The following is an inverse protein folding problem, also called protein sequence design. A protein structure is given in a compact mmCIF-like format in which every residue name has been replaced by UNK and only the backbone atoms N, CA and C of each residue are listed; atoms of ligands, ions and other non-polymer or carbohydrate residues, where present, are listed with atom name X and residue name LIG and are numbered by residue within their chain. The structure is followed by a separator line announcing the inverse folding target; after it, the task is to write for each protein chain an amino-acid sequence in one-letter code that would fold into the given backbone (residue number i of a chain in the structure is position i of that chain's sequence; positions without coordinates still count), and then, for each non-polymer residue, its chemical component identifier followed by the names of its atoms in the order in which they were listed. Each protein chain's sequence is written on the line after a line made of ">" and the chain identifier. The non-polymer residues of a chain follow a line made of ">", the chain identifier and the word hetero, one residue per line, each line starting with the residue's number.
data_IF_147055953610
#
_entry.id   IF_147055953610
#
_cell.length_a   1.000
_cell.length_b   1.000
_cell.length_c   1.000
_cell.angle_alpha   90.00
_cell.angle_beta   90.00
_cell.angle_gamma   90.00
#
_symmetry.space_group_name_H-M   'P 1'
#
loop_
_entity.id
_entity.type
_entity.pdbx_description
1 polymer ?
#
# COMPACT_ATOMS: atom_id res chain seq x y z
N UNK A 1 -0.77 -29.79 -12.44
CA UNK A 1 -0.47 -28.95 -11.53
C UNK A 1 -0.79 -27.80 -11.57
N UNK A 2 -2.74 -27.61 -11.29
CA UNK A 2 -2.81 -26.51 -11.04
C UNK A 2 -4.19 -26.09 -9.95
N UNK A 3 -3.86 -27.25 -9.08
CA UNK A 3 -4.96 -27.50 -7.67
C UNK A 3 -5.21 -25.86 -7.19
N UNK A 4 -3.39 -25.18 -7.02
CA UNK A 4 -3.33 -24.12 -5.80
C UNK A 4 -4.04 -22.76 -6.41
N UNK A 5 -4.54 -22.67 -7.40
CA UNK A 5 -5.15 -21.76 -7.67
C UNK A 5 -6.68 -21.87 -7.60
N UNK A 6 -7.13 -22.83 -7.48
CA UNK A 6 -8.84 -23.13 -7.58
C UNK A 6 -9.33 -21.92 -6.36
N UNK A 7 -10.25 -21.20 -7.24
CA UNK A 7 -11.10 -20.20 -6.48
C UNK A 7 -11.59 -20.51 -4.89
N UNK A 8 -11.53 -21.56 -4.71
CA UNK A 8 -12.18 -22.66 -3.33
C UNK A 8 -11.09 -22.41 -2.52
N UNK A 9 -9.98 -22.68 -3.16
CA UNK A 9 -8.46 -22.86 -2.57
C UNK A 9 -7.80 -21.57 -1.58
N UNK A 10 -7.87 -20.37 -2.89
CA UNK A 10 -8.04 -19.18 -2.55
C UNK A 10 -8.56 -18.40 -1.69
N UNK A 11 -9.91 -18.98 -1.43
CA UNK A 11 -10.86 -18.31 -0.50
C UNK A 11 -10.73 -19.01 0.68
N UNK A 12 -10.55 -20.76 0.72
CA UNK A 12 -9.79 -21.16 2.02
C UNK A 12 -8.46 -20.64 2.39
N UNK A 13 -7.79 -20.43 2.04
CA UNK A 13 -6.47 -19.71 2.09
C UNK A 13 -6.63 -18.22 2.74
N UNK A 14 -7.60 -17.34 2.00
CA UNK A 14 -8.16 -16.14 2.58
C UNK A 14 -8.94 -16.20 4.29
N UNK A 15 -9.75 -17.00 4.30
CA UNK A 15 -10.09 -17.37 5.40
C UNK A 15 -9.82 -17.89 6.36
N UNK A 16 -8.82 -18.94 6.23
CA UNK A 16 -7.40 -19.45 7.20
C UNK A 16 -6.14 -18.24 7.57
N UNK A 17 -6.15 -17.11 6.53
CA UNK A 17 -5.49 -16.27 7.02
C UNK A 17 -6.46 -15.17 7.74
N UNK A 18 -7.46 -14.94 7.61
CA UNK A 18 -8.57 -14.39 8.98
C UNK A 18 -8.34 -14.86 9.96
N UNK A 19 -8.63 -16.32 9.85
CA UNK A 19 -8.87 -16.97 11.10
C UNK A 19 -7.41 -17.11 12.36
N UNK A 20 -6.61 -17.11 11.43
CA UNK A 20 -4.44 -16.94 11.97
C UNK A 20 -3.89 -15.52 12.11
N UNK A 21 -4.29 -14.49 11.90
CA UNK A 21 -4.04 -13.23 11.63
C UNK A 21 -4.17 -12.43 12.70
N UNK A 22 -3.86 -12.06 14.04
CA UNK A 22 -4.00 -11.26 14.60
C UNK A 22 -2.59 -10.19 14.59
N UNK A 23 -2.92 -9.20 13.79
CA UNK A 23 -2.01 -7.97 13.17
C UNK A 23 -1.75 -7.11 14.34
N UNK A 24 -0.69 -7.41 14.98
CA UNK A 24 -0.09 -6.29 15.57
C UNK A 24 0.06 -4.80 15.11
N UNK A 25 -1.26 -4.46 15.59
CA UNK A 25 -1.60 -2.78 15.38
C UNK A 25 -0.27 -1.43 15.82
N UNK A 26 0.81 -1.22 15.07
CA UNK A 26 1.50 -0.16 16.11
C UNK A 26 0.93 1.36 16.08
N UNK A 27 -0.31 2.00 15.22
CA UNK A 27 -0.66 3.17 15.53
C UNK A 27 -0.40 3.74 14.12
N UNK A 28 -1.78 4.52 13.77
CA UNK A 28 -1.94 5.52 12.82
C UNK A 28 -0.58 6.85 12.85
N UNK A 29 -0.31 7.11 14.09
CA UNK A 29 0.22 8.47 14.65
C UNK A 29 1.58 7.35 14.62
N UNK A 30 2.64 8.33 13.76
CA UNK A 30 3.93 8.30 13.26
C UNK A 30 4.50 9.34 14.19
N UNK A 31 6.01 9.23 14.12
CA UNK A 31 6.65 10.53 14.70
C UNK A 31 6.48 11.92 14.01
N UNK A 32 6.42 11.54 13.01
CA UNK A 32 6.63 12.94 12.06
C UNK A 32 5.09 13.14 10.97
N UNK A 33 4.69 12.47 10.79
CA UNK A 33 3.30 11.97 9.86
C UNK A 33 2.24 11.16 10.62
N UNK A 34 1.24 12.02 10.60
CA UNK A 34 -0.40 10.69 10.81
C UNK A 34 -1.15 10.61 9.40
N UNK A 35 -0.97 9.35 9.64
CA UNK A 35 -1.56 8.90 7.98
C UNK A 35 -2.98 8.73 8.46
N UNK A 36 -4.14 9.16 9.68
CA UNK A 36 -5.47 9.39 9.80
C UNK A 36 -5.67 10.57 9.37
N UNK A 37 -4.88 11.68 9.33
CA UNK A 37 -5.70 13.24 8.89
C UNK A 37 -5.17 12.82 7.29
N UNK A 38 -3.36 12.38 6.97
CA UNK A 38 -3.93 12.34 5.47
C UNK A 38 -4.74 11.45 4.56
N UNK A 39 -5.06 10.14 5.53
CA UNK A 39 -6.10 9.40 4.92
C UNK A 39 -7.33 10.31 4.38
N UNK A 40 -7.98 11.33 5.86
CA UNK A 40 -9.30 11.82 5.59
C UNK A 40 -8.80 13.00 4.68
N UNK A 41 -8.21 13.37 4.71
CA UNK A 41 -7.61 14.69 3.41
C UNK A 41 -8.21 13.78 2.07
N UNK A 42 -7.19 12.96 1.88
CA UNK A 42 -6.87 11.75 0.40
C UNK A 42 -8.27 11.22 -0.03
N UNK A 43 -9.07 11.16 0.86
CA UNK A 43 -10.56 10.39 1.03
C UNK A 43 -11.75 11.92 0.13
N UNK A 44 -11.44 12.91 1.01
CA UNK A 44 -12.51 14.06 0.32
C UNK A 44 -11.88 14.15 -1.18
N UNK A 45 -10.51 14.18 -1.26
CA UNK A 45 -10.06 15.08 -2.21
C UNK A 45 -10.09 13.98 -3.83
N UNK A 46 -9.61 13.00 -3.39
CA UNK A 46 -10.11 11.85 -4.46
C UNK A 46 -11.03 10.86 -5.10
N UNK A 47 -12.03 10.39 -4.33
CA UNK A 47 -13.19 9.76 -3.20
C UNK A 47 -13.92 10.21 -2.98
N UNK A 48 -14.42 11.55 -2.90
CA UNK A 48 -15.92 11.98 -2.44
C UNK A 48 -16.34 11.47 -1.58
N UNK A 49 -15.00 11.39 -0.47
CA UNK A 49 -15.48 10.74 0.79
C UNK A 49 -15.61 9.61 1.42
N UNK A 50 -15.93 8.46 -0.07
CA UNK A 50 -16.84 7.51 0.16
C UNK A 50 -16.23 6.23 0.46
N UNK A 51 -14.82 6.39 0.59
CA UNK A 51 -13.99 5.29 1.07
C UNK A 51 -14.53 4.85 2.50
N UNK A 52 -14.35 3.69 2.97
CA UNK A 52 -14.73 3.89 4.62
C UNK A 52 -13.16 3.66 5.10
N UNK A 53 -13.12 4.03 6.32
CA UNK A 53 -11.87 4.19 6.73
C UNK A 53 -10.93 2.75 7.03
N UNK A 54 -10.04 2.22 6.13
CA UNK A 54 -9.36 0.92 6.51
C UNK A 54 -8.71 1.22 8.10
N UNK A 55 -8.25 -0.13 8.61
CA UNK A 55 -7.32 -0.22 9.80
C UNK A 55 -6.21 0.54 9.01
N UNK A 56 -5.13 1.65 9.72
CA UNK A 56 -4.41 2.52 9.05
C UNK A 56 -3.15 2.33 10.23
N UNK A 57 -1.80 1.78 10.14
CA UNK A 57 -0.86 1.37 10.92
C UNK A 57 0.56 1.38 9.83
N UNK A 58 1.81 2.17 10.73
CA UNK A 58 2.98 2.22 10.38
C UNK A 58 3.10 0.18 10.89
N UNK A 59 4.31 -0.12 9.64
CA UNK A 59 4.82 -0.96 9.79
C UNK A 59 5.96 -1.58 11.12
N UNK A 60 6.07 -2.84 11.49
CA UNK A 60 6.60 -2.32 12.67
C UNK A 60 8.26 -2.56 13.09
N UNK A 61 8.43 -2.94 12.08
CA UNK A 61 9.53 -2.88 11.21
C UNK A 61 10.33 -1.78 10.30
N UNK A 62 10.89 -1.11 9.95
CA UNK A 62 11.78 -0.77 9.31
C UNK A 62 11.89 -1.23 7.76
N UNK A 63 11.15 -1.84 6.54
CA UNK A 63 11.12 -2.33 6.03
C UNK A 63 11.10 -1.23 4.45
N UNK A 64 12.83 -1.86 3.69
CA UNK A 64 12.72 -1.02 2.70
C UNK A 64 12.65 -1.90 1.18
N UNK A 65 11.86 -2.53 1.77
CA UNK A 65 11.51 -3.01 0.30
C UNK A 65 9.96 -3.09 -0.17
N UNK A 66 9.24 -3.28 1.05
CA UNK A 66 7.52 -3.17 0.64
C UNK A 66 7.37 -1.33 1.01
N UNK A 67 7.14 -0.22 0.21
CA UNK A 67 6.67 1.07 0.80
C UNK A 67 5.53 1.05 1.38
N UNK A 68 4.28 0.86 0.88
CA UNK A 68 3.13 0.71 1.58
C UNK A 68 2.48 -0.76 0.93
N UNK A 69 1.05 -1.04 1.68
CA UNK A 69 0.50 -2.46 1.12
C UNK A 69 -0.83 -2.38 1.83
N UNK A 70 -1.67 -2.39 1.06
CA UNK A 70 -3.32 -2.91 1.78
C UNK A 70 -3.19 -4.51 1.93
N UNK A 71 -3.72 -4.49 2.72
CA UNK A 71 -4.46 -6.34 3.00
C UNK A 71 -6.07 -6.09 3.28
N UNK A 72 -6.65 -6.76 1.99
CA UNK A 72 -7.83 -6.83 1.85
C UNK A 72 -8.74 -7.60 2.37
N UNK A 73 -7.46 -8.93 2.95
CA UNK A 73 -8.48 -9.56 4.00
C UNK A 73 -8.44 -9.13 5.02
N UNK A 74 -7.63 -8.17 5.78
CA UNK A 74 -7.79 -7.31 7.06
C UNK A 74 -8.51 -5.71 6.72
N UNK A 75 -8.98 -5.52 5.99
CA UNK A 75 -9.04 -4.14 5.42
C UNK A 75 -7.99 -3.07 6.44
N UNK A 76 -7.13 -3.67 6.19
CA UNK A 76 -5.63 -2.96 6.95
C UNK A 76 -4.73 -2.09 5.62
N UNK A 77 -4.53 -0.89 5.69
CA UNK A 77 -3.46 -0.73 5.21
C UNK A 77 -2.07 -0.13 6.07
N UNK A 78 -0.78 -0.76 5.26
CA UNK A 78 0.83 -0.58 6.12
C UNK A 78 1.54 -0.15 5.49
N UNK A 79 1.97 1.27 5.88
CA UNK A 79 2.87 2.36 5.53
C UNK A 79 3.95 2.03 5.93
N UNK A 80 5.25 1.75 5.02
CA UNK A 80 6.30 1.72 6.04
C UNK A 80 7.44 2.65 6.95
N UNK A 81 7.39 1.91 8.01
CA UNK A 81 7.76 3.02 8.55
C UNK A 81 9.35 3.73 8.65
N UNK A 82 10.30 4.01 7.34
CA UNK A 82 10.61 4.29 6.93
C UNK A 82 10.40 5.57 6.31
N UNK A 83 8.91 5.52 5.99
CA UNK A 83 8.80 6.93 5.21
C UNK A 83 8.38 8.01 6.73
N UNK A 84 8.11 7.85 7.44
CA UNK A 84 8.33 8.32 8.64
C UNK A 84 9.55 9.42 9.33
N UNK A 85 9.81 9.87 8.13
CA UNK A 85 11.02 10.76 8.74
C UNK A 85 10.56 11.97 7.89
N UNK A 86 11.31 13.10 8.52
CA UNK A 86 11.28 14.61 8.09
C UNK A 86 12.24 14.51 6.82
N UNK A 87 12.80 13.85 6.58
CA UNK A 87 13.74 13.68 5.00
C UNK A 87 12.81 13.42 4.47
N UNK A 88 11.64 12.77 4.52
CA UNK A 88 11.04 12.31 3.52
C UNK A 88 9.68 12.99 3.44
N UNK A 89 9.64 13.95 1.75
CA UNK A 89 8.56 14.97 2.16
C UNK A 89 7.14 14.11 2.05
N UNK A 90 6.34 15.26 3.08
CA UNK A 90 4.77 14.99 3.19
C UNK A 90 4.21 14.81 2.07
N UNK A 91 4.28 15.13 1.06
CA UNK A 91 3.55 14.38 -0.02
C UNK A 91 3.78 13.41 -0.92
N UNK A 92 5.31 12.76 -0.34
CA UNK A 92 5.46 11.67 -0.68
C UNK A 92 4.26 10.57 -0.09
N UNK A 93 4.89 10.41 1.30
CA UNK A 93 4.14 9.41 2.13
C UNK A 93 2.16 9.50 1.73
N UNK A 94 2.10 10.98 1.19
CA UNK A 94 0.55 10.69 0.64
C UNK A 94 0.57 9.90 -0.48
N UNK A 95 0.80 9.88 -1.14
CA UNK A 95 1.40 9.17 -2.38
C UNK A 95 1.50 8.01 -2.48
N UNK A 96 1.92 7.32 -1.55
CA UNK A 96 2.12 6.30 -1.50
C UNK A 96 0.74 5.08 -0.31
N UNK A 97 0.49 6.49 0.64
CA UNK A 97 -0.96 6.45 0.90
C UNK A 97 -2.12 6.36 0.25
N UNK A 98 -2.27 7.01 -1.31
CA UNK A 98 -3.02 7.20 -2.09
C UNK A 98 -3.00 5.87 -2.86
N UNK A 99 -2.16 5.39 -3.19
CA UNK A 99 -1.73 4.44 -4.12
C UNK A 99 -2.36 3.07 -3.56
N UNK A 100 -2.30 2.99 -1.75
CA UNK A 100 -2.96 2.35 -1.26
C UNK A 100 -4.44 1.96 -1.17
N UNK A 101 -4.81 3.30 -1.03
CA UNK A 101 -6.67 4.02 -1.38
C UNK A 101 -6.95 3.28 -2.04
N UNK A 102 -6.21 3.32 -3.50
CA UNK A 102 -6.22 2.88 -4.83
C UNK A 102 -6.49 1.21 -5.00
N UNK A 103 -6.31 0.65 -4.42
CA UNK A 103 -5.95 -0.88 -4.12
C UNK A 103 -7.24 -1.30 -3.23
N UNK A 104 -8.14 -0.24 -2.51
CA UNK A 104 -9.38 -0.44 -2.11
C UNK A 104 -10.52 -0.26 -3.54
N UNK A 105 -10.51 0.46 -3.67
CA UNK A 105 -10.81 1.25 -5.03
C UNK A 105 -11.06 -0.02 -6.22
N UNK A 106 -10.08 0.05 -6.60
CA UNK A 106 -9.85 -1.05 -7.71
C UNK A 106 -9.03 -2.65 -7.42
N UNK A 107 -10.59 -3.05 -6.88
CA UNK A 107 -9.74 -4.31 -6.62
C UNK A 107 -9.25 -5.33 -7.17
N UNK A 108 -8.21 -6.03 -6.61
CA UNK A 108 -7.58 -7.12 -7.76
C UNK A 108 -8.57 -8.27 -8.79
N UNK A 109 -8.66 -7.97 -9.77
CA UNK A 109 -9.37 -8.95 -10.53
C UNK A 109 -8.51 -10.57 -10.63
N UNK A 110 -9.42 -11.50 -10.54
CA UNK A 110 -9.44 -12.78 -10.75
C UNK A 110 -9.86 -13.06 -12.12
N UNK A 111 -8.20 -13.61 -13.06
CA UNK A 111 -8.58 -14.12 -14.00
C UNK A 111 -7.30 -15.34 -14.22
N UNK A 112 -8.48 -16.73 -14.75
CA UNK A 112 -7.50 -17.66 -14.52
C UNK A 112 -6.31 -18.37 -13.37
N UNK A 113 -7.34 -18.09 -12.31
CA UNK A 113 -6.87 -18.48 -11.15
C UNK A 113 -5.98 -17.02 -10.50
N UNK A 114 -5.36 -16.15 -11.27
CA UNK A 114 -4.59 -15.20 -10.94
C UNK A 114 -5.08 -13.68 -10.40
N UNK A 115 -4.37 -13.27 -9.10
CA UNK A 115 -4.72 -11.80 -9.10
C UNK A 115 -4.18 -10.92 -9.78
N UNK A 116 -4.95 -10.12 -10.65
CA UNK A 116 -4.39 -9.07 -11.50
C UNK A 116 -4.85 -7.50 -10.72
N UNK A 117 -3.63 -6.98 -10.34
CA UNK A 117 -3.82 -5.50 -9.94
C UNK A 117 -3.36 -4.65 -10.70
N UNK A 118 -3.24 -3.30 -10.46
CA UNK A 118 -3.61 -1.90 -11.39
C UNK A 118 -3.35 -2.21 -12.75
N UNK A 119 -5.13 -2.71 -12.96
CA UNK A 119 -5.61 -2.22 -14.32
C UNK A 119 -5.34 -0.93 -14.87
N UNK A 120 -6.02 -0.83 -16.40
CA UNK A 120 -6.19 0.42 -16.66
C UNK A 120 -6.47 1.72 -15.80
N UNK A 121 -7.57 1.54 -15.36
CA UNK A 121 -8.55 2.45 -14.58
C UNK A 121 -7.49 2.66 -13.35
N UNK A 122 -6.89 1.83 -12.80
CA UNK A 122 -6.37 1.84 -11.66
C UNK A 122 -5.11 2.77 -12.27
N UNK A 123 -4.48 2.75 -13.11
CA UNK A 123 -3.33 3.82 -13.52
C UNK A 123 -3.57 5.06 -13.91
N UNK A 124 -4.94 5.49 -14.72
CA UNK A 124 -5.96 6.46 -14.80
C UNK A 124 -5.84 7.33 -13.56
N UNK A 125 -6.53 6.85 -12.38
CA UNK A 125 -6.55 7.50 -11.28
C UNK A 125 -5.02 7.59 -10.51
N UNK A 126 -4.11 6.73 -10.75
CA UNK A 126 -2.93 6.90 -9.90
C UNK A 126 -2.46 8.01 -10.49
N UNK A 127 -2.25 8.74 -11.79
CA UNK A 127 -1.97 9.55 -12.44
C UNK A 127 -2.78 11.18 -11.90
N UNK A 128 -3.89 10.57 -11.60
CA UNK A 128 -4.55 11.89 -11.32
C UNK A 128 -3.97 12.21 -9.51
N UNK A 129 -2.91 11.97 -9.04
CA UNK A 129 -2.05 12.47 -8.51
C UNK A 129 -1.10 13.55 -8.55
N UNK A 130 -1.46 14.87 -7.89
CA UNK A 130 -1.21 16.32 -8.31
C UNK A 130 0.93 16.09 -8.66
N UNK A 131 1.54 15.36 -7.76
CA UNK A 131 2.94 15.36 -7.96
C UNK A 131 2.93 13.82 -8.33
N UNK A 132 2.28 13.31 -8.89
CA UNK A 132 2.95 11.43 -9.78
C UNK A 132 3.51 11.77 -10.41
N UNK A 133 4.25 12.62 -11.45
CA UNK A 133 5.89 12.37 -12.02
C UNK A 133 6.46 12.66 -10.41
N UNK A 134 6.87 13.56 -9.75
CA UNK A 134 7.79 13.76 -8.45
C UNK A 134 7.45 12.59 -7.80
N UNK A 135 6.42 12.03 -7.57
CA UNK A 135 6.53 10.76 -6.88
C UNK A 135 7.23 9.25 -7.58
N UNK A 136 7.34 9.11 -8.80
CA UNK A 136 7.35 8.42 -9.90
C UNK A 136 8.91 8.54 -9.25
N UNK A 137 9.54 9.71 -10.01
CA UNK A 137 10.95 9.72 -10.06
C UNK A 137 11.63 9.79 -8.34
N UNK A 138 10.98 9.88 -7.74
CA UNK A 138 11.22 10.07 -5.79
C UNK A 138 11.19 8.11 -5.96
N UNK A 139 10.39 7.20 -6.45
CA UNK A 139 10.26 6.07 -6.02
C UNK A 139 11.44 5.39 -6.96
N UNK A 140 11.79 6.05 -7.86
CA UNK A 140 13.08 5.56 -9.00
C UNK A 140 14.59 5.80 -8.31
N UNK A 141 14.46 6.63 -7.43
CA UNK A 141 15.49 7.39 -6.71
C UNK A 141 15.65 6.52 -5.61
N UNK A 142 14.46 6.51 -5.04
CA UNK A 142 14.49 5.25 -3.83
C UNK A 142 15.25 3.37 -4.01
N UNK A 143 14.28 3.19 -5.55
CA UNK A 143 14.94 1.69 -6.10
C UNK A 143 16.19 1.82 -6.39
N UNK A 144 17.00 2.98 -6.99
CA UNK A 144 18.20 3.00 -7.36
C UNK A 144 19.05 2.85 -5.88
N UNK A 145 19.00 3.59 -5.34
CA UNK A 145 19.79 3.68 -3.78
C UNK A 145 19.58 2.56 -3.08
N UNK A 146 18.74 1.40 -3.35
CA UNK A 146 18.52 0.26 -2.50
C UNK A 146 19.70 -0.62 -3.46
N UNK A 147 19.61 -0.68 -4.90
CA UNK A 147 20.18 -1.56 -5.85
C UNK A 147 21.91 -0.88 -5.19
N UNK A 148 22.11 0.18 -5.20
CA UNK A 148 23.35 0.00 -4.81
C UNK A 148 23.83 -0.73 -3.93
N UNK A 149 23.29 0.02 -2.32
CA UNK A 149 23.38 -0.70 -1.72
C UNK A 149 23.48 -2.37 -1.18
N UNK A 150 22.73 -2.71 -2.00
CA UNK A 150 22.67 -4.10 -2.25
C UNK A 150 24.04 -4.84 -3.02
N UNK A 151 24.47 -4.19 -4.11
CA UNK A 151 25.64 -3.99 -4.76
C UNK A 151 27.11 -4.08 -3.74
N UNK A 152 27.22 -3.47 -2.59
CA UNK A 152 27.77 -3.17 -1.67
C UNK A 152 28.00 -4.21 -0.64
N UNK A 153 27.14 -4.84 -0.53
CA UNK A 153 26.78 -5.53 0.49
C UNK A 153 26.95 -7.25 0.02
N UNK A 154 27.75 -7.42 -0.95
CA UNK A 154 28.44 -8.51 -1.44
C UNK A 154 29.47 -8.62 -1.71
#
# INVERSE_FOLDING_TARGET
>A
RDYACSPDVLRASDLARRARGRKMISSAQGRVYDLGRMFQRLNQRFFDGQLERPTLTWSQRRTRTILGHHDSVHETIVISKTLDSEEVPEWFVEYILYHEMLHIKHPARLINGRRYYHTKAFRTDEQRYPRFNEAQLWLDQIVRERRTLRARAA
#
